data_IF_559452444790
#
_entry.id   IF_559452444790
#
_cell.length_a   1.000
_cell.length_b   1.000
_cell.length_c   1.000
_cell.angle_alpha   90.00
_cell.angle_beta   90.00
_cell.angle_gamma   90.00
#
_symmetry.space_group_name_H-M   'P 1'
#
loop_
_entity.id
_entity.type
_entity.pdbx_description
1 polymer ?
#
# COMPACT_ATOMS: atom_id res chain seq x y z
N UNK A 1 -3.83 16.64 70.54
CA UNK A 1 -3.12 16.16 72.22
C UNK A 1 -1.43 16.40 71.61
N UNK A 2 -1.16 17.07 70.46
CA UNK A 2 0.11 17.34 69.72
C UNK A 2 0.52 18.60 69.37
N UNK A 3 -0.41 19.65 69.95
CA UNK A 3 0.17 21.11 69.55
C UNK A 3 0.54 21.83 71.13
N UNK A 4 0.50 21.06 72.21
CA UNK A 4 1.29 21.66 73.51
C UNK A 4 2.29 21.56 73.44
N UNK A 5 3.06 20.77 73.05
CA UNK A 5 4.39 20.33 73.54
C UNK A 5 5.85 20.68 72.74
N UNK A 6 5.17 21.06 71.16
CA UNK A 6 6.33 21.87 70.70
C UNK A 6 7.08 23.04 71.40
N UNK A 7 5.54 23.65 72.16
CA UNK A 7 5.84 25.09 72.73
C UNK A 7 6.44 25.73 74.31
N UNK A 8 6.48 24.09 74.52
CA UNK A 8 7.66 24.24 75.90
C UNK A 8 9.23 23.84 75.58
N UNK A 9 9.57 23.35 74.56
CA UNK A 9 11.16 23.27 74.31
C UNK A 9 12.27 24.23 73.57
N UNK A 10 12.03 25.73 73.41
CA UNK A 10 12.13 26.79 72.91
C UNK A 10 12.55 27.35 73.71
N UNK A 11 12.72 27.60 75.38
CA UNK A 11 13.34 28.30 76.50
C UNK A 11 14.52 27.98 76.70
N UNK A 12 15.38 27.90 75.51
CA UNK A 12 17.13 28.10 76.55
C UNK A 12 17.02 29.75 76.41
N UNK A 13 17.60 29.88 77.59
CA UNK A 13 17.69 31.45 78.03
C UNK A 13 19.45 31.82 77.10
N UNK A 14 18.43 32.69 76.40
CA UNK A 14 19.62 33.78 75.57
C UNK A 14 19.55 34.76 76.25
N UNK A 15 20.22 34.72 76.98
CA UNK A 15 21.30 35.84 77.71
C UNK A 15 21.23 37.08 75.98
N UNK A 16 21.45 38.49 76.23
CA UNK A 16 21.59 39.36 75.08
C UNK A 16 23.00 39.06 74.42
N UNK A 17 23.13 38.19 73.81
CA UNK A 17 23.76 37.78 73.01
C UNK A 17 24.18 38.98 71.82
N UNK A 18 25.33 40.04 72.06
CA UNK A 18 25.61 41.25 71.47
C UNK A 18 25.32 40.54 70.17
N UNK A 19 24.37 41.34 69.06
CA UNK A 19 24.19 40.69 67.48
C UNK A 19 25.04 40.68 66.64
N UNK A 20 26.28 39.96 66.63
CA UNK A 20 27.44 40.48 65.84
C UNK A 20 26.94 40.17 64.39
N UNK A 21 26.76 41.03 63.78
CA UNK A 21 26.79 41.31 62.29
C UNK A 21 27.94 40.82 62.11
N UNK A 22 28.73 39.46 61.57
CA UNK A 22 29.90 38.87 61.50
C UNK A 22 29.79 39.02 59.64
N UNK A 23 30.19 40.68 59.51
CA UNK A 23 30.95 41.33 58.23
C UNK A 23 31.88 39.63 58.18
N UNK A 24 31.80 39.20 57.17
CA UNK A 24 33.14 38.16 56.33
C UNK A 24 34.07 38.98 55.73
N UNK A 25 34.79 39.79 56.22
CA UNK A 25 35.85 40.71 55.06
C UNK A 25 36.92 39.36 55.15
N UNK A 26 36.70 38.45 54.51
CA UNK A 26 37.60 38.25 53.87
C UNK A 26 38.46 37.77 52.73
N UNK A 27 38.98 39.15 51.97
CA UNK A 27 39.59 39.80 51.14
C UNK A 27 39.25 40.83 50.23
N UNK A 28 39.59 41.75 50.45
CA UNK A 28 39.91 42.54 49.82
C UNK A 28 38.69 43.45 49.28
N UNK A 29 37.88 42.70 48.52
CA UNK A 29 36.66 42.95 47.66
C UNK A 29 35.37 44.05 48.46
N UNK A 30 34.58 44.92 47.85
CA UNK A 30 34.06 45.73 48.44
C UNK A 30 32.85 45.03 48.49
N UNK A 31 31.67 45.32 49.63
CA UNK A 31 30.51 44.49 49.93
C UNK A 31 29.21 44.44 48.44
N UNK A 32 28.99 43.29 48.03
CA UNK A 32 28.25 43.00 47.22
C UNK A 32 26.78 43.53 47.45
N UNK A 33 25.96 43.93 46.20
CA UNK A 33 24.88 44.86 46.64
C UNK A 33 23.78 43.86 47.69
N UNK A 34 23.94 42.37 47.99
CA UNK A 34 23.19 41.96 48.59
C UNK A 34 23.29 42.17 50.19
N UNK A 35 24.97 42.02 50.50
CA UNK A 35 25.88 42.50 51.69
C UNK A 35 25.30 44.23 52.34
N UNK A 36 25.19 44.79 51.00
CA UNK A 36 25.13 46.31 51.48
C UNK A 36 23.35 46.56 51.73
N UNK A 37 22.43 45.87 51.14
CA UNK A 37 21.08 45.66 51.54
C UNK A 37 20.90 44.89 53.07
N UNK A 38 21.57 44.01 53.02
CA UNK A 38 21.18 43.86 54.42
C UNK A 38 22.16 44.62 55.51
N UNK A 39 23.40 45.62 55.37
CA UNK A 39 23.51 46.61 56.22
C UNK A 39 22.74 47.52 56.44
N UNK A 40 22.17 48.46 55.02
CA UNK A 40 21.36 49.25 55.28
C UNK A 40 19.49 48.41 55.95
N UNK A 41 19.28 47.61 55.75
CA UNK A 41 18.37 46.87 56.64
C UNK A 41 18.44 47.03 58.13
N UNK A 42 19.92 46.42 58.49
CA UNK A 42 20.20 46.47 59.92
C UNK A 42 20.40 47.71 60.39
N UNK A 43 20.48 48.92 59.89
CA UNK A 43 20.79 50.38 60.23
C UNK A 43 18.90 50.93 60.32
N UNK A 44 18.40 50.36 59.42
CA UNK A 44 16.90 50.57 59.28
C UNK A 44 16.14 49.90 60.57
N UNK A 45 16.81 49.04 61.22
CA UNK A 45 15.88 47.90 62.30
C UNK A 45 16.87 48.56 63.53
N UNK A 46 18.00 49.17 63.25
CA UNK A 46 18.00 49.89 64.57
C UNK A 46 17.41 51.37 64.92
N UNK A 47 17.19 52.15 63.73
CA UNK A 47 16.59 53.43 63.98
C UNK A 47 15.02 52.88 64.53
N UNK A 48 14.38 52.24 63.86
CA UNK A 48 12.88 51.62 63.82
C UNK A 48 13.29 51.23 65.42
N UNK A 49 14.21 50.35 66.38
CA UNK A 49 14.14 50.08 67.71
C UNK A 49 14.00 51.03 68.73
N UNK A 50 14.70 52.14 68.31
CA UNK A 50 14.61 53.35 68.73
C UNK A 50 13.60 54.03 68.58
N UNK A 51 12.54 53.97 67.61
CA UNK A 51 11.47 54.54 68.09
C UNK A 51 10.28 53.75 68.39
N UNK A 52 10.65 52.59 69.15
CA UNK A 52 9.72 52.11 70.07
C UNK A 52 9.54 52.87 71.22
N UNK A 53 8.11 52.59 71.72
CA UNK A 53 8.25 53.20 73.50
C UNK A 53 8.53 52.49 74.59
N UNK A 54 9.04 53.49 75.34
CA UNK A 54 9.84 52.72 76.58
C UNK A 54 8.69 51.16 77.31
N UNK A 55 9.61 50.92 77.98
CA UNK A 55 8.37 49.55 78.50
C UNK A 55 7.72 49.88 80.04
N UNK A 56 8.24 50.68 80.42
CA UNK A 56 7.88 51.74 81.64
C UNK A 56 6.70 52.02 81.68
N UNK A 57 5.69 52.66 80.59
CA UNK A 57 4.59 52.75 80.34
C UNK A 57 3.53 51.90 79.86
N UNK A 58 2.69 51.71 80.93
CA UNK A 58 2.20 50.52 80.46
C UNK A 58 0.79 50.93 79.90
N UNK A 59 0.63 52.35 79.77
CA UNK A 59 -0.73 52.71 78.51
C UNK A 59 -0.27 52.69 77.04
N UNK A 60 1.26 52.02 76.69
CA UNK A 60 1.98 52.06 75.51
C UNK A 60 2.21 50.75 74.95
N UNK A 61 2.04 50.30 76.03
CA UNK A 61 2.39 48.68 75.68
C UNK A 61 1.61 48.16 74.49
N UNK A 62 0.68 48.27 74.26
CA UNK A 62 -0.52 47.45 72.82
C UNK A 62 0.25 48.72 71.48
N UNK A 63 0.23 49.98 71.69
CA UNK A 63 0.96 50.24 70.42
C UNK A 63 2.50 49.63 69.99
N UNK A 64 3.50 49.07 71.32
CA UNK A 64 4.62 48.34 71.33
C UNK A 64 4.05 47.25 70.53
N UNK A 65 3.39 46.64 71.40
CA UNK A 65 3.04 45.00 70.58
C UNK A 65 3.01 45.18 68.87
N UNK A 66 1.76 45.91 68.84
CA UNK A 66 1.55 46.35 67.20
C UNK A 66 2.41 46.37 66.93
N UNK A 67 3.81 47.37 66.82
CA UNK A 67 4.86 47.47 66.21
C UNK A 67 5.35 46.84 65.84
N UNK A 68 5.58 45.86 66.96
CA UNK A 68 6.73 44.76 66.65
C UNK A 68 6.12 43.82 65.82
N UNK A 69 4.98 43.21 65.91
CA UNK A 69 3.80 42.07 65.20
C UNK A 69 4.25 42.99 63.53
N UNK A 70 3.95 44.06 63.14
CA UNK A 70 4.49 44.78 61.40
C UNK A 70 5.81 44.83 61.20
N UNK A 71 6.46 45.09 62.21
CA UNK A 71 8.03 44.45 61.66
C UNK A 71 8.28 42.86 61.44
N UNK A 72 7.69 42.40 62.24
CA UNK A 72 7.93 40.83 62.01
C UNK A 72 7.34 40.52 60.84
N UNK A 73 5.97 41.03 60.91
CA UNK A 73 5.06 40.53 59.42
C UNK A 73 5.89 40.94 58.01
N UNK A 74 6.89 42.15 58.05
CA UNK A 74 7.26 42.61 57.26
C UNK A 74 8.85 42.01 56.66
N UNK A 75 9.70 41.25 58.05
CA UNK A 75 10.44 40.60 57.88
C UNK A 75 10.55 39.47 57.57
N UNK A 76 9.32 38.84 57.62
CA UNK A 76 9.05 37.87 57.34
C UNK A 76 8.58 37.60 55.65
N UNK A 77 7.91 38.55 55.21
CA UNK A 77 7.37 38.75 54.14
C UNK A 77 8.84 38.68 53.36
N UNK A 78 9.64 39.60 53.73
CA UNK A 78 11.11 39.89 53.05
C UNK A 78 11.75 38.72 53.06
N UNK A 79 11.83 37.90 53.83
CA UNK A 79 12.59 36.17 54.03
C UNK A 79 11.82 35.47 52.78
N UNK A 80 10.33 35.33 52.93
CA UNK A 80 9.93 34.86 51.78
C UNK A 80 9.77 34.96 50.22
N UNK A 81 9.98 36.58 50.40
CA UNK A 81 10.51 36.93 49.02
C UNK A 81 11.69 36.47 48.17
N UNK A 82 12.77 36.21 49.10
CA UNK A 82 13.69 35.57 49.00
C UNK A 82 14.05 34.44 48.52
N UNK A 83 13.34 33.07 49.57
CA UNK A 83 12.91 32.05 49.23
C UNK A 83 12.43 32.06 48.14
N UNK A 84 11.62 32.63 47.75
CA UNK A 84 10.69 32.72 46.28
C UNK A 84 11.44 32.95 45.11
N UNK A 85 12.22 33.56 45.55
CA UNK A 85 13.33 34.17 44.39
C UNK A 85 14.27 32.71 44.14
N UNK A 86 14.81 32.64 44.86
CA UNK A 86 15.59 30.91 44.90
C UNK A 86 14.60 30.04 44.34
N UNK A 87 13.94 29.73 44.73
CA UNK A 87 12.52 28.78 44.69
C UNK A 87 12.15 28.95 42.85
N UNK A 88 12.08 30.17 42.39
CA UNK A 88 12.34 30.53 40.58
C UNK A 88 13.13 30.50 40.18
N UNK A 89 14.17 30.56 40.33
CA UNK A 89 15.79 30.18 39.86
C UNK A 89 15.44 28.43 39.98
N UNK A 90 16.00 27.74 40.99
CA UNK A 90 15.73 26.31 40.88
C UNK A 90 14.76 26.13 39.70
N UNK A 91 13.43 26.83 39.51
CA UNK A 91 12.59 25.84 38.55
C UNK A 91 12.45 26.64 37.47
N UNK A 92 13.30 27.41 37.27
CA UNK A 92 14.05 27.52 35.75
C UNK A 92 15.06 27.28 35.02
N UNK A 93 15.67 26.54 36.34
CA UNK A 93 16.82 25.27 35.38
C UNK A 93 16.43 24.10 35.32
N UNK A 94 15.74 23.39 36.43
CA UNK A 94 14.59 22.37 36.17
C UNK A 94 13.74 22.74 34.79
N UNK A 95 13.31 23.38 34.47
CA UNK A 95 12.52 23.91 32.97
C UNK A 95 13.03 23.02 32.36
N UNK A 96 14.55 24.03 31.68
CA UNK A 96 15.23 24.14 31.08
C UNK A 96 16.52 22.59 30.95
N UNK A 97 16.15 21.50 31.99
CA UNK A 97 16.91 20.44 31.82
C UNK A 97 15.68 19.49 31.09
N UNK A 98 14.49 19.53 31.86
CA UNK A 98 13.13 18.98 31.28
C UNK A 98 12.90 19.03 29.82
N UNK A 99 12.82 20.35 29.34
CA UNK A 99 13.17 20.73 27.85
C UNK A 99 14.04 20.31 27.04
N UNK A 100 15.46 19.63 26.94
CA UNK A 100 16.66 19.49 26.97
C UNK A 100 16.24 17.98 27.43
N UNK A 101 16.13 16.85 27.89
CA UNK A 101 15.28 15.75 28.31
C UNK A 101 14.08 15.25 26.95
N UNK A 102 13.40 16.12 26.96
CA UNK A 102 12.59 16.15 25.93
C UNK A 102 12.63 16.43 24.79
N UNK A 103 13.38 17.01 24.27
CA UNK A 103 14.41 17.24 22.73
C UNK A 103 15.56 15.70 22.54
N UNK A 104 15.90 15.63 23.61
CA UNK A 104 16.76 14.11 23.28
C UNK A 104 16.01 13.08 23.11
N UNK A 105 15.03 12.89 23.89
CA UNK A 105 13.86 12.07 23.56
C UNK A 105 13.42 11.96 22.21
N UNK A 106 12.52 13.13 22.15
CA UNK A 106 11.75 13.19 20.62
C UNK A 106 13.45 13.12 19.37
N UNK A 107 13.98 13.26 19.38
CA UNK A 107 15.47 13.24 18.86
C UNK A 107 15.61 11.77 18.27
N UNK A 108 15.98 10.73 19.76
CA UNK A 108 16.05 9.80 19.71
C UNK A 108 14.77 8.77 19.15
N UNK A 109 13.79 8.96 19.16
CA UNK A 109 12.41 8.46 18.69
C UNK A 109 12.09 8.46 16.87
N UNK A 110 12.57 10.14 16.89
CA UNK A 110 12.54 10.27 15.11
C UNK A 110 13.52 9.16 14.55
N UNK A 111 14.99 9.14 15.00
CA UNK A 111 16.20 8.78 14.33
C UNK A 111 15.34 7.39 14.23
N UNK A 112 15.28 6.37 15.49
CA UNK A 112 14.13 4.96 15.21
C UNK A 112 13.24 5.18 14.23
N UNK A 113 12.49 5.89 14.08
CA UNK A 113 11.20 5.87 12.73
C UNK A 113 11.71 5.77 12.01
N UNK A 114 12.62 6.77 11.43
CA UNK A 114 13.85 7.07 10.04
C UNK A 114 14.41 5.34 9.58
N UNK A 115 14.82 5.18 10.57
CA UNK A 115 15.65 3.61 10.67
C UNK A 115 14.55 2.94 10.07
N UNK A 116 13.28 2.48 10.83
CA UNK A 116 12.29 1.70 10.33
C UNK A 116 11.92 1.92 9.17
N UNK A 117 11.17 3.12 9.01
CA UNK A 117 11.15 3.66 7.63
C UNK A 117 11.98 3.67 6.39
N UNK A 118 13.71 3.84 6.63
CA UNK A 118 14.18 3.48 5.18
C UNK A 118 14.35 1.83 5.13
N UNK A 119 14.04 1.00 6.64
CA UNK A 119 14.14 -1.00 6.03
C UNK A 119 12.74 -0.79 5.34
N UNK A 120 11.71 0.15 5.54
CA UNK A 120 10.07 -0.85 5.10
C UNK A 120 10.60 0.06 3.78
N UNK A 121 11.02 1.09 3.31
CA UNK A 121 11.61 1.58 1.88
C UNK A 121 11.91 0.79 0.97
N UNK A 122 13.45 -0.02 1.65
CA UNK A 122 14.20 -0.91 1.31
C UNK A 122 13.42 -2.19 0.39
N UNK A 123 12.91 -2.22 1.31
CA UNK A 123 11.89 -3.80 1.06
C UNK A 123 10.89 -3.70 0.22
N UNK A 124 10.18 -2.31 0.25
CA UNK A 124 9.35 -1.58 -0.69
C UNK A 124 9.95 -1.64 -2.12
N UNK A 125 11.07 -1.19 -2.24
CA UNK A 125 11.55 -0.68 -3.77
C UNK A 125 12.23 -2.24 -3.82
N UNK A 126 12.63 -3.50 -2.65
CA UNK A 126 13.14 -4.73 -3.25
C UNK A 126 11.84 -5.38 -4.39
N UNK A 127 10.53 -5.00 -3.55
CA UNK A 127 9.26 -5.92 -4.22
C UNK A 127 8.84 -5.18 -5.42
N UNK A 128 9.18 -3.31 -5.63
CA UNK A 128 9.17 -3.19 -6.58
C UNK A 128 9.89 -3.26 -7.79
N UNK A 129 11.46 -3.70 -7.57
CA UNK A 129 12.07 -4.06 -8.69
C UNK A 129 11.69 -5.57 -8.46
N UNK A 130 11.16 -6.28 -7.88
CA UNK A 130 10.86 -7.78 -8.85
C UNK A 130 9.78 -7.73 -9.44
N UNK A 131 8.21 -6.86 -9.22
CA UNK A 131 7.35 -6.68 -10.06
C UNK A 131 8.05 -6.30 -11.50
N UNK A 132 8.60 -5.02 -11.19
CA UNK A 132 8.68 -4.61 -12.67
C UNK A 132 10.01 -5.27 -13.51
N UNK A 133 11.11 -6.30 -12.79
CA UNK A 133 11.68 -7.02 -13.49
C UNK A 133 10.43 -8.70 -13.76
N UNK A 134 9.34 -8.53 -13.75
CA UNK A 134 8.39 -9.19 -13.67
C UNK A 134 7.45 -9.08 -15.10
N UNK A 135 7.40 -7.97 -15.32
CA UNK A 135 6.41 -6.67 -15.94
C UNK A 135 7.42 -7.12 -17.07
N UNK A 136 8.66 -6.37 -17.08
CA UNK A 136 9.58 -6.82 -18.56
C UNK A 136 9.79 -8.24 -18.98
N UNK A 137 10.22 -8.75 -17.67
CA UNK A 137 9.49 -10.06 -18.35
C UNK A 137 8.74 -10.80 -19.44
N UNK A 138 7.40 -10.22 -18.67
CA UNK A 138 6.03 -10.74 -19.35
C UNK A 138 5.80 -9.78 -20.82
N UNK A 139 6.00 -8.94 -20.82
CA UNK A 139 6.62 -7.40 -22.32
C UNK A 139 7.06 -8.74 -23.03
N UNK A 140 8.32 -9.19 -22.67
CA UNK A 140 9.28 -9.47 -23.74
C UNK A 140 8.73 -10.92 -24.57
N UNK A 141 8.23 -11.87 -23.31
CA UNK A 141 7.80 -13.38 -23.34
C UNK A 141 6.44 -12.97 -24.42
N UNK A 142 5.28 -12.22 -23.70
CA UNK A 142 4.20 -12.07 -24.69
C UNK A 142 3.96 -12.02 -26.57
N UNK A 143 4.81 -11.51 -26.85
CA UNK A 143 4.51 -11.22 -28.55
C UNK A 143 5.25 -12.82 -28.38
N UNK A 144 5.81 -12.47 -28.43
CA UNK A 144 6.83 -14.37 -29.07
C UNK A 144 5.57 -15.63 -28.74
N UNK A 145 4.99 -15.39 -27.61
CA UNK A 145 3.79 -16.03 -27.18
C UNK A 145 2.82 -16.54 -28.13
N UNK A 146 2.27 -14.95 -28.38
CA UNK A 146 1.40 -14.76 -28.66
C UNK A 146 1.95 -15.11 -30.41
N UNK A 147 2.48 -14.48 -31.50
CA UNK A 147 3.18 -14.87 -32.38
C UNK A 147 3.30 -16.79 -32.81
N UNK A 148 3.92 -17.48 -31.75
CA UNK A 148 3.70 -18.84 -31.52
C UNK A 148 2.42 -19.47 -31.69
N UNK A 149 1.22 -18.81 -30.82
CA UNK A 149 -0.33 -19.47 -30.90
C UNK A 149 -0.55 -19.16 -31.71
N UNK A 150 -0.26 -17.57 -32.91
CA UNK A 150 -0.63 -17.05 -34.19
C UNK A 150 -0.48 -18.18 -35.44
N UNK A 151 1.06 -18.54 -34.93
CA UNK A 151 1.62 -19.26 -36.37
C UNK A 151 1.12 -20.59 -36.31
N UNK A 152 0.82 -21.50 -35.16
CA UNK A 152 0.20 -22.52 -35.01
C UNK A 152 -1.56 -22.93 -34.63
N UNK A 153 -2.53 -22.10 -34.92
CA UNK A 153 -3.37 -22.03 -34.60
C UNK A 153 -4.55 -23.18 -34.78
N UNK A 154 -4.26 -23.83 -35.62
CA UNK A 154 -4.63 -25.22 -35.93
C UNK A 154 -4.00 -26.35 -35.23
N UNK A 155 -3.14 -26.38 -33.90
CA UNK A 155 -2.21 -27.42 -33.63
C UNK A 155 -1.66 -28.64 -34.23
N UNK A 156 -1.70 -28.20 -35.77
CA UNK A 156 -1.24 -29.68 -36.79
C UNK A 156 0.32 -29.36 -36.46
N UNK A 157 1.14 -31.27 -36.52
CA UNK A 157 2.29 -30.98 -36.33
C UNK A 157 3.02 -30.14 -37.41
N UNK A 158 4.08 -29.08 -36.84
CA UNK A 158 4.56 -28.77 -38.48
C UNK A 158 5.73 -29.74 -38.62
N UNK A 159 5.97 -30.47 -39.99
CA UNK A 159 7.49 -30.87 -40.17
C UNK A 159 8.41 -29.63 -40.16
N UNK A 160 9.81 -30.19 -39.61
CA UNK A 160 10.92 -29.32 -39.99
C UNK A 160 11.38 -28.63 -41.30
N UNK A 161 11.64 -27.77 -41.74
CA UNK A 161 11.85 -26.94 -42.57
C UNK A 161 13.15 -26.79 -43.10
N UNK A 162 14.22 -27.86 -43.69
CA UNK A 162 15.53 -27.48 -43.43
C UNK A 162 15.85 -26.52 -43.91
N UNK A 163 15.13 -25.76 -45.54
CA UNK A 163 15.69 -24.53 -46.45
C UNK A 163 15.78 -23.47 -44.99
N UNK A 164 14.32 -23.19 -44.54
CA UNK A 164 14.32 -22.00 -43.61
C UNK A 164 15.28 -22.37 -42.23
N UNK A 165 15.80 -23.33 -41.90
CA UNK A 165 16.77 -23.73 -40.72
C UNK A 165 18.21 -23.04 -41.45
N UNK A 166 18.14 -23.37 -42.87
CA UNK A 166 19.96 -22.49 -43.41
C UNK A 166 19.63 -21.30 -43.75
N UNK A 167 18.55 -20.87 -44.06
CA UNK A 167 18.75 -18.93 -44.15
C UNK A 167 19.04 -18.82 -43.27
N UNK A 168 18.23 -18.96 -41.39
CA UNK A 168 18.41 -18.35 -40.84
C UNK A 168 19.47 -18.87 -39.78
N UNK A 169 20.23 -17.86 -39.82
CA UNK A 169 21.73 -18.31 -38.86
C UNK A 169 21.78 -17.91 -37.24
N UNK A 170 20.67 -17.89 -36.98
CA UNK A 170 20.13 -17.87 -35.51
C UNK A 170 19.31 -19.58 -35.10
N UNK A 171 19.09 -20.32 -36.37
CA UNK A 171 18.45 -21.66 -35.97
C UNK A 171 19.49 -22.43 -35.31
N UNK A 172 18.81 -23.55 -34.98
CA UNK A 172 19.42 -24.73 -34.10
C UNK A 172 20.58 -25.58 -35.15
N UNK A 173 20.26 -25.28 -36.41
CA UNK A 173 21.78 -26.08 -37.00
C UNK A 173 23.21 -24.76 -36.75
N UNK A 174 22.73 -23.88 -36.78
CA UNK A 174 24.29 -23.10 -36.82
C UNK A 174 24.50 -22.36 -35.10
N UNK A 175 23.42 -22.14 -34.67
CA UNK A 175 23.37 -21.82 -32.67
C UNK A 175 22.68 -22.79 -32.05
N UNK A 176 23.11 -24.13 -31.90
CA UNK A 176 22.37 -24.96 -31.28
C UNK A 176 22.28 -24.42 -29.24
N UNK A 177 21.60 -24.89 -28.82
CA UNK A 177 21.03 -24.17 -27.78
C UNK A 177 21.46 -25.76 -26.74
N UNK A 178 22.26 -24.97 -25.53
CA UNK A 178 22.61 -26.53 -24.91
C UNK A 178 21.62 -27.07 -24.43
N UNK A 179 20.59 -26.63 -23.97
CA UNK A 179 19.59 -27.27 -23.50
C UNK A 179 18.78 -28.75 -24.38
N UNK A 180 19.37 -28.47 -25.73
CA UNK A 180 18.88 -29.91 -26.75
C UNK A 180 19.99 -30.46 -26.75
N UNK A 181 21.14 -30.68 -26.03
CA UNK A 181 22.39 -31.45 -25.99
C UNK A 181 23.42 -31.28 -27.23
N UNK A 182 23.09 -30.60 -28.13
CA UNK A 182 24.03 -30.12 -29.19
C UNK A 182 25.31 -29.00 -28.33
N UNK A 183 26.02 -29.59 -28.27
CA UNK A 183 27.19 -29.22 -27.85
C UNK A 183 28.08 -29.42 -29.39
N UNK A 184 28.70 -28.41 -30.26
CA UNK A 184 29.67 -28.48 -30.81
C UNK A 184 30.93 -28.97 -30.94
N UNK A 185 31.59 -28.34 -29.99
CA UNK A 185 32.88 -28.79 -29.80
C UNK A 185 33.31 -30.18 -29.28
N UNK A 186 32.31 -30.96 -28.67
CA UNK A 186 32.72 -32.09 -28.28
C UNK A 186 32.77 -33.52 -29.49
N UNK A 187 31.96 -32.87 -30.75
CA UNK A 187 32.35 -33.80 -31.59
C UNK A 187 33.43 -33.68 -32.50
N UNK A 188 34.03 -32.76 -32.46
CA UNK A 188 35.27 -32.35 -33.32
C UNK A 188 36.49 -32.89 -31.83
N UNK A 189 36.58 -32.29 -31.29
CA UNK A 189 37.27 -32.95 -29.98
C UNK A 189 37.88 -34.50 -29.88
N UNK A 190 36.83 -35.69 -30.35
CA UNK A 190 37.13 -37.03 -29.94
C UNK A 190 36.93 -37.90 -31.53
N UNK A 191 38.17 -37.34 -31.88
CA UNK A 191 38.82 -38.81 -33.02
C UNK A 191 37.62 -39.09 -34.18
N UNK A 192 37.48 -37.80 -34.95
CA UNK A 192 36.60 -38.40 -36.38
C UNK A 192 36.26 -38.06 -37.72
N UNK A 193 37.28 -36.45 -37.58
CA UNK A 193 36.91 -36.21 -39.02
C UNK A 193 38.57 -36.58 -39.54
N UNK A 194 39.12 -36.44 -39.05
CA UNK A 194 40.70 -36.25 -39.63
C UNK A 194 41.23 -37.90 -40.02
N UNK A 195 40.96 -38.40 -41.24
CA UNK A 195 41.30 -39.50 -41.57
C UNK A 195 43.14 -39.45 -41.68
N UNK A 196 43.68 -40.09 -41.21
CA UNK A 196 44.69 -40.58 -41.10
C UNK A 196 45.00 -41.73 -41.51
N UNK A 197 45.10 -41.82 -43.02
CA UNK A 197 45.45 -43.23 -43.21
C UNK A 197 46.98 -43.15 -43.29
N UNK A 198 47.52 -44.67 -42.85
CA UNK A 198 49.04 -44.47 -42.77
C UNK A 198 49.39 -44.90 -44.18
N UNK A 199 48.27 -45.48 -45.19
CA UNK A 199 48.89 -45.68 -46.29
C UNK A 199 48.99 -44.33 -47.44
N UNK A 200 48.61 -43.18 -46.34
CA UNK A 200 48.55 -41.86 -47.56
C UNK A 200 50.13 -41.29 -47.69
N UNK A 201 50.84 -41.23 -46.98
CA UNK A 201 52.27 -41.10 -46.38
C UNK A 201 53.15 -41.51 -46.87
N UNK A 202 53.10 -43.06 -47.20
CA UNK A 202 54.17 -43.93 -47.81
C UNK A 202 53.87 -44.50 -49.42
N UNK A 203 54.33 -44.62 -50.22
CA UNK A 203 54.44 -45.10 -51.49
C UNK A 203 53.61 -46.39 -51.58
N UNK A 204 54.13 -47.60 -50.97
CA UNK A 204 53.76 -48.55 -50.70
C UNK A 204 52.09 -48.94 -50.76
N UNK A 205 51.48 -48.19 -49.68
CA UNK A 205 50.55 -47.84 -48.91
C UNK A 205 49.74 -47.37 -50.05
N UNK A 206 50.12 -46.33 -51.19
CA UNK A 206 49.15 -46.10 -52.03
C UNK A 206 48.97 -47.21 -53.26
N UNK A 207 49.82 -48.03 -53.55
CA UNK A 207 49.64 -49.00 -54.13
C UNK A 207 48.72 -49.84 -53.46
N UNK A 208 48.40 -50.49 -52.74
CA UNK A 208 47.80 -51.34 -51.58
C UNK A 208 46.32 -50.54 -51.79
N UNK A 209 46.20 -49.61 -51.81
CA UNK A 209 45.11 -48.60 -51.84
C UNK A 209 44.46 -48.68 -53.42
N UNK A 210 45.36 -49.05 -54.36
CA UNK A 210 44.67 -48.83 -55.66
C UNK A 210 44.46 -49.92 -56.01
N UNK A 211 45.41 -51.18 -55.24
CA UNK A 211 44.85 -52.63 -55.31
C UNK A 211 43.53 -52.96 -54.52
N UNK A 212 42.97 -52.34 -53.98
CA UNK A 212 42.35 -52.60 -52.75
C UNK A 212 40.48 -51.77 -53.94
N UNK A 213 41.01 -51.39 -54.54
CA UNK A 213 39.66 -50.08 -55.49
C UNK A 213 39.46 -51.48 -56.68
N UNK A 214 37.83 -51.83 -56.51
CA UNK A 214 37.24 -52.62 -57.71
C UNK A 214 37.26 -51.89 -58.82
N UNK A 215 37.41 -52.46 -59.72
CA UNK A 215 37.09 -52.24 -61.33
C UNK A 215 36.49 -51.60 -61.62
N UNK A 216 35.22 -51.70 -60.61
CA UNK A 216 33.80 -51.14 -60.96
C UNK A 216 33.95 -49.38 -60.64
N UNK A 217 34.78 -48.85 -60.08
CA UNK A 217 35.40 -47.44 -59.19
C UNK A 217 36.29 -46.87 -60.72
N UNK A 218 36.26 -48.13 -61.92
CA UNK A 218 36.90 -46.85 -62.84
C UNK A 218 35.85 -46.78 -64.10
N UNK A 219 34.90 -47.56 -63.70
CA UNK A 219 33.59 -47.28 -64.32
C UNK A 219 32.38 -46.11 -64.02
N UNK A 220 31.87 -45.41 -65.01
CA UNK A 220 31.14 -44.25 -64.80
C UNK A 220 29.93 -44.71 -64.57
N UNK A 221 29.65 -44.85 -63.10
CA UNK A 221 27.98 -45.40 -62.82
C UNK A 221 26.75 -44.10 -62.81
N UNK A 222 26.40 -43.65 -63.97
CA UNK A 222 25.37 -42.97 -64.57
C UNK A 222 23.76 -43.38 -63.72
N UNK A 223 23.72 -43.31 -62.29
CA UNK A 223 22.44 -43.56 -61.78
C UNK A 223 21.31 -42.55 -62.10
N UNK A 224 20.80 -42.76 -63.36
CA UNK A 224 19.55 -42.52 -63.50
C UNK A 224 18.38 -42.33 -62.43
N UNK A 225 17.63 -41.81 -61.77
CA UNK A 225 16.75 -42.03 -60.58
C UNK A 225 15.50 -42.59 -61.50
N UNK A 226 14.87 -43.73 -61.19
CA UNK A 226 13.98 -44.09 -62.10
C UNK A 226 12.58 -43.69 -61.81
N UNK A 227 12.10 -43.19 -62.58
CA UNK A 227 10.97 -42.27 -61.93
C UNK A 227 9.99 -43.55 -61.06
N UNK A 228 9.43 -43.37 -59.96
CA UNK A 228 8.43 -44.03 -59.13
C UNK A 228 7.47 -44.40 -59.48
N UNK A 229 6.77 -45.34 -59.74
CA UNK A 229 5.78 -46.05 -60.91
C UNK A 229 4.75 -45.76 -59.89
N UNK A 230 3.61 -44.53 -60.30
CA UNK A 230 2.28 -44.48 -60.01
C UNK A 230 1.38 -45.46 -59.84
N UNK A 231 1.45 -46.33 -59.05
CA UNK A 231 0.16 -47.94 -59.01
C UNK A 231 -1.02 -47.08 -60.05
N UNK A 232 -1.50 -46.98 -60.70
CA UNK A 232 -2.64 -46.73 -61.79
C UNK A 232 -2.60 -45.85 -62.97
N UNK A 233 -1.30 -45.78 -63.82
CA UNK A 233 -1.29 -45.21 -64.84
C UNK A 233 -0.70 -46.10 -65.51
N UNK A 234 -1.40 -46.75 -66.56
CA UNK A 234 -0.92 -47.38 -68.06
C UNK A 234 0.09 -47.10 -68.08
N UNK A 235 1.25 -47.48 -68.33
CA UNK A 235 2.46 -47.19 -69.04
C UNK A 235 2.92 -46.73 -70.19
N UNK A 236 3.54 -46.21 -70.90
CA UNK A 236 3.23 -45.60 -72.21
C UNK A 236 3.74 -46.30 -73.55
N UNK A 237 4.58 -47.68 -72.99
CA UNK A 237 4.44 -48.63 -74.02
C UNK A 237 2.77 -49.11 -74.24
N UNK A 238 2.24 -50.21 -72.97
CA UNK A 238 1.23 -50.35 -73.19
C UNK A 238 -0.39 -49.55 -73.35
N UNK A 239 -0.54 -47.93 -73.17
CA UNK A 239 -0.72 -46.96 -74.16
C UNK A 239 -0.90 -46.85 -75.68
N UNK A 240 0.38 -46.97 -76.13
CA UNK A 240 0.70 -47.30 -77.79
C UNK A 240 0.26 -48.55 -78.01
N UNK A 241 0.26 -49.54 -77.49
CA UNK A 241 0.04 -50.63 -77.27
C UNK A 241 -1.73 -50.97 -77.67
N UNK A 242 -2.71 -50.41 -76.85
CA UNK A 242 -3.99 -49.54 -76.90
C UNK A 242 -4.69 -48.92 -78.13
N UNK A 243 -3.60 -48.05 -78.66
CA UNK A 243 -3.54 -47.05 -79.98
C UNK A 243 -3.60 -47.69 -80.85
N UNK A 244 -2.60 -48.60 -81.00
CA UNK A 244 -2.28 -49.71 -82.40
C UNK A 244 -3.67 -50.55 -82.13
N UNK A 245 -4.09 -51.00 -81.55
CA UNK A 245 -5.45 -52.12 -81.62
C UNK A 245 -6.68 -51.41 -81.71
N UNK A 246 -6.87 -50.00 -81.16
CA UNK A 246 -7.69 -48.85 -82.24
C UNK A 246 -7.78 -48.82 -83.40
N UNK A 247 -6.66 -47.78 -83.77
CA UNK A 247 -6.10 -48.20 -85.36
C UNK A 247 -6.58 -49.32 -86.22
N UNK A 248 -5.94 -50.79 -85.70
CA UNK A 248 -6.47 -51.58 -86.23
C UNK A 248 -8.11 -51.80 -86.30
N UNK A 249 -8.63 -51.53 -85.15
CA UNK A 249 -9.67 -51.97 -85.39
C UNK A 249 -10.66 -50.89 -86.39
N UNK A 250 -10.33 -49.83 -86.23
CA UNK A 250 -11.24 -48.39 -87.24
C UNK A 250 -10.81 -48.89 -88.31
N UNK A 251 -9.82 -49.18 -88.99
CA UNK A 251 -9.28 -49.60 -90.06
C UNK A 251 -10.34 -51.10 -90.66
N UNK A 252 -10.33 -52.16 -89.62
CA UNK A 252 -11.10 -52.95 -90.44
C UNK A 252 -12.92 -52.48 -90.14
N UNK A 253 -13.45 -51.53 -89.35
CA UNK A 253 -14.40 -51.18 -89.55
C UNK A 253 -14.74 -50.22 -90.85
N UNK A 254 -14.18 -49.16 -91.27
CA UNK A 254 -13.67 -48.54 -92.49
C UNK A 254 -14.04 -49.30 -93.77
N UNK A 255 -13.23 -50.46 -93.37
CA UNK A 255 -13.40 -51.65 -94.15
C UNK A 255 -14.68 -52.21 -95.11
N UNK A 256 -15.62 -52.50 -93.51
CA UNK A 256 -16.86 -52.87 -93.51
C UNK A 256 -17.72 -52.24 -93.94
N UNK A 257 -17.50 -50.60 -93.91
CA UNK A 257 -19.11 -50.10 -94.05
C UNK A 257 -19.28 -49.38 -95.37
N UNK A 258 -20.11 -49.70 -96.02
CA UNK A 258 -20.89 -49.51 -97.03
C UNK A 258 -22.15 -48.10 -96.50
N UNK A 259 -22.54 -46.67 -96.41
CA UNK A 259 -22.68 -45.83 -96.11
C UNK A 259 -24.12 -46.10 -96.96
N UNK A 260 -25.32 -46.15 -95.36
CA UNK A 260 -26.88 -45.71 -95.33
C UNK A 260 -27.19 -44.49 -94.71
N UNK A 261 -27.12 -43.02 -95.03
CA UNK A 261 -27.92 -42.02 -94.56
C UNK A 261 -28.99 -42.54 -93.60
N UNK A 262 -29.55 -42.02 -92.58
CA UNK A 262 -30.66 -41.82 -91.56
C UNK A 262 -30.14 -40.02 -91.54
N UNK A 263 -32.11 -39.61 -91.54
CA UNK A 263 -32.48 -38.06 -91.53
C UNK A 263 -32.40 -37.74 -90.10
N UNK A 264 -32.28 -36.29 -89.59
CA UNK A 264 -32.34 -35.47 -88.31
C UNK A 264 -33.66 -35.42 -88.00
N UNK A 265 -33.34 -35.61 -86.48
CA UNK A 265 -34.60 -35.95 -85.46
C UNK A 265 -34.63 -34.13 -85.02
N UNK A 266 -36.13 -33.57 -84.72
CA UNK A 266 -36.73 -32.48 -84.65
C UNK A 266 -36.41 -32.18 -82.81
N UNK A 267 -36.63 -30.77 -82.84
CA UNK A 267 -35.99 -30.39 -81.11
C UNK A 267 -37.88 -30.38 -80.36
N UNK A 268 -37.56 -30.71 -79.54
CA UNK A 268 -38.91 -31.05 -78.31
C UNK A 268 -38.74 -30.16 -77.42
N UNK A 269 -39.20 -29.19 -77.03
CA UNK A 269 -39.41 -28.25 -76.03
C UNK A 269 -40.22 -28.85 -74.19
N UNK A 270 -39.03 -28.39 -74.13
CA UNK A 270 -38.86 -28.83 -72.01
C UNK A 270 -39.89 -27.42 -71.46
N UNK A 271 -40.38 -27.76 -70.39
CA UNK A 271 -41.04 -26.60 -69.65
C UNK A 271 -40.20 -26.43 -68.42
N UNK A 272 -40.28 -25.44 -67.64
CA UNK A 272 -39.83 -25.32 -66.28
C UNK A 272 -40.71 -24.92 -64.93
N UNK A 273 -40.53 -25.64 -64.04
CA UNK A 273 -41.39 -25.17 -62.72
C UNK A 273 -41.10 -24.30 -62.26
N UNK A 274 -41.88 -23.36 -61.30
CA UNK A 274 -42.11 -22.52 -60.76
C UNK A 274 -41.22 -22.45 -59.49
N UNK A 275 -40.84 -21.39 -59.04
CA UNK A 275 -39.92 -20.92 -58.27
C UNK A 275 -39.99 -21.16 -56.48
N UNK A 276 -39.62 -22.48 -56.01
CA UNK A 276 -40.16 -21.94 -54.18
C UNK A 276 -39.10 -21.27 -53.46
N UNK A 277 -39.47 -20.46 -52.53
CA UNK A 277 -38.73 -19.80 -51.16
C UNK A 277 -37.80 -20.85 -50.28
N UNK A 278 -36.74 -20.18 -50.07
CA UNK A 278 -36.57 -20.73 -48.91
C UNK A 278 -36.96 -20.48 -47.85
N UNK A 279 -36.56 -21.76 -46.93
CA UNK A 279 -37.58 -21.66 -45.13
C UNK A 279 -36.96 -20.95 -44.66
N UNK A 280 -37.23 -20.30 -43.21
CA UNK A 280 -36.59 -19.18 -42.49
C UNK A 280 -35.59 -20.35 -41.60
N UNK A 281 -34.44 -19.40 -41.38
CA UNK A 281 -33.55 -20.22 -40.45
C UNK A 281 -33.81 -19.76 -39.06
N UNK A 282 -34.08 -21.40 -38.39
CA UNK A 282 -33.91 -21.74 -37.26
C UNK A 282 -33.19 -21.74 -36.16
N UNK A 283 -32.91 -21.11 -35.36
CA UNK A 283 -31.72 -20.96 -33.98
C UNK A 283 -31.77 -22.73 -33.64
N UNK A 284 -30.28 -23.05 -33.22
CA UNK A 284 -30.94 -24.69 -32.32
C UNK A 284 -30.72 -23.88 -30.89
N UNK A 285 -31.61 -25.42 -30.48
CA UNK A 285 -32.28 -25.34 -29.04
C UNK A 285 -31.32 -25.53 -28.10
N UNK A 286 -30.50 -25.00 -26.94
CA UNK A 286 -29.30 -24.92 -26.24
C UNK A 286 -29.73 -26.46 -25.60
N UNK A 287 -28.67 -27.28 -25.34
CA UNK A 287 -28.61 -28.48 -24.55
C UNK A 287 -29.46 -28.45 -23.43
N UNK A 288 -29.99 -29.27 -23.05
CA UNK A 288 -30.64 -29.46 -21.71
C UNK A 288 -29.67 -29.61 -20.62
N UNK A 289 -30.09 -28.79 -19.84
CA UNK A 289 -29.24 -28.04 -18.45
C UNK A 289 -27.84 -27.03 -18.38
N UNK A 290 -27.89 -26.15 -19.53
CA UNK A 290 -26.71 -25.18 -19.78
C UNK A 290 -27.45 -24.35 -18.91
N UNK A 291 -28.51 -24.00 -19.16
CA UNK A 291 -29.47 -22.73 -18.72
C UNK A 291 -29.13 -23.21 -16.82
N UNK A 292 -29.85 -23.73 -16.84
CA UNK A 292 -28.91 -24.53 -14.71
C UNK A 292 -27.69 -23.33 -14.71
N UNK A 293 -26.80 -24.12 -15.60
CA UNK A 293 -25.49 -24.05 -15.31
C UNK A 293 -25.46 -22.13 -15.46
N UNK A 294 -25.95 -21.56 -16.37
CA UNK A 294 -25.67 -19.96 -16.91
C UNK A 294 -26.45 -19.17 -15.41
N UNK A 295 -27.57 -19.89 -14.91
CA UNK A 295 -28.21 -19.36 -14.09
C UNK A 295 -27.79 -19.71 -12.32
N UNK A 296 -26.89 -20.61 -11.99
CA UNK A 296 -26.04 -21.22 -11.17
C UNK A 296 -24.76 -20.13 -11.10
N UNK A 297 -24.06 -19.66 -11.96
CA UNK A 297 -22.83 -18.63 -12.34
C UNK A 297 -23.42 -17.73 -12.21
N UNK A 298 -24.59 -16.61 -12.82
CA UNK A 298 -25.46 -15.57 -12.80
C UNK A 298 -25.80 -15.62 -10.75
N UNK A 299 -26.51 -16.68 -10.15
CA UNK A 299 -26.61 -16.67 -9.07
C UNK A 299 -24.94 -16.53 -8.04
N UNK A 300 -24.13 -17.41 -8.79
CA UNK A 300 -22.56 -16.95 -7.79
C UNK A 300 -22.42 -15.70 -7.96
N UNK A 301 -22.35 -14.62 -8.91
CA UNK A 301 -21.88 -13.71 -9.68
C UNK A 301 -22.49 -12.85 -8.56
N UNK A 302 -23.90 -12.50 -8.60
CA UNK A 302 -24.89 -11.83 -7.34
C UNK A 302 -24.29 -12.00 -5.88
N UNK A 303 -23.73 -12.98 -5.66
CA UNK A 303 -23.77 -13.32 -4.11
C UNK A 303 -22.30 -12.46 -4.36
N UNK A 304 -21.46 -13.10 -4.93
CA UNK A 304 -19.78 -12.16 -4.93
C UNK A 304 -19.83 -10.57 -5.29
N UNK A 305 -20.71 -9.68 -6.12
CA UNK A 305 -21.19 -8.75 -6.17
C UNK A 305 -21.70 -7.80 -4.90
N UNK A 306 -22.75 -8.64 -4.53
CA UNK A 306 -23.55 -8.43 -3.17
C UNK A 306 -22.72 -8.14 -2.03
N UNK A 307 -21.53 -9.24 -1.82
CA UNK A 307 -20.69 -9.67 -0.73
C UNK A 307 -19.43 -8.36 -1.08
N UNK A 308 -19.06 -8.05 -2.13
CA UNK A 308 -18.29 -6.88 -1.92
C UNK A 308 -18.69 -5.87 -1.91
N UNK A 309 -19.90 -5.39 -2.22
CA UNK A 309 -20.40 -4.23 -1.76
C UNK A 309 -20.87 -4.02 -0.61
N UNK A 310 -20.73 -5.26 0.24
CA UNK A 310 -21.28 -5.44 1.72
C UNK A 310 -19.72 -5.22 2.79
N UNK A 311 -19.01 -5.74 1.71
CA UNK A 311 -17.15 -5.76 2.56
C UNK A 311 -16.76 -4.04 2.50
N UNK A 312 -16.89 -3.58 1.09
CA UNK A 312 -16.69 -2.08 0.91
C UNK A 312 -17.25 -1.22 1.83
N UNK A 313 -18.65 -0.94 2.45
CA UNK A 313 -19.86 -0.55 3.07
C UNK A 313 -19.17 -0.80 4.43
N UNK A 314 -18.35 -2.34 5.66
CA UNK A 314 -18.22 -2.55 6.31
C UNK A 314 -16.90 -2.11 6.55
N UNK A 315 -16.25 -1.93 5.66
CA UNK A 315 -15.16 -1.05 5.68
C UNK A 315 -14.82 0.55 5.75
N UNK A 316 -16.13 0.73 5.18
CA UNK A 316 -16.40 2.61 5.22
C UNK A 316 -16.96 2.84 6.64
N UNK A 317 -18.01 1.87 6.84
CA UNK A 317 -17.99 2.22 8.35
C UNK A 317 -16.98 2.18 9.28
N UNK A 318 -16.26 1.25 9.49
CA UNK A 318 -15.26 1.03 10.43
C UNK A 318 -13.95 2.13 10.26
N UNK A 319 -13.78 2.97 9.34
CA UNK A 319 -12.84 3.80 9.17
C UNK A 319 -13.47 5.27 9.45
N UNK A 320 -15.10 5.44 9.58
CA UNK A 320 -16.07 6.01 10.11
C UNK A 320 -16.24 6.10 11.08
N UNK A 321 -16.28 4.90 12.12
CA UNK A 321 -16.62 4.53 13.25
C UNK A 321 -16.38 5.38 14.59
N UNK A 322 -15.56 6.14 14.63
CA UNK A 322 -14.55 7.55 15.58
C UNK A 322 -15.69 8.60 15.33
N UNK A 323 -15.90 8.78 14.45
CA UNK A 323 -16.73 9.94 13.99
C UNK A 323 -17.97 9.74 14.16
N UNK A 324 -18.31 8.72 14.17
CA UNK A 324 -19.84 8.05 14.13
C UNK A 324 -19.92 7.79 16.20
N UNK A 325 -19.12 7.99 16.19
CA UNK A 325 -19.29 7.78 18.08
C UNK A 325 -19.33 9.22 18.61
N UNK A 326 -18.36 10.12 18.42
CA UNK A 326 -17.93 11.29 18.48
C UNK A 326 -19.41 12.27 17.94
N UNK A 327 -19.86 12.18 17.00
CA UNK A 327 -21.00 12.78 16.51
C UNK A 327 -22.78 11.83 17.20
N UNK A 328 -22.68 10.44 17.99
CA UNK A 328 -23.51 10.33 18.74
C UNK A 328 -23.38 10.93 19.84
N UNK A 329 -22.19 11.16 20.77
CA UNK A 329 -22.09 11.71 21.54
C UNK A 329 -22.54 12.98 21.87
N UNK A 330 -22.03 14.15 20.85
CA UNK A 330 -22.33 15.51 20.54
C UNK A 330 -23.67 15.50 20.86
N UNK A 331 -24.21 14.87 19.80
CA UNK A 331 -25.86 14.66 19.79
C UNK A 331 -26.47 14.67 21.17
N UNK A 332 -25.89 13.47 21.92
CA UNK A 332 -26.45 12.91 23.63
C UNK A 332 -26.14 14.64 24.37
N UNK A 333 -25.05 15.35 24.18
CA UNK A 333 -24.70 16.30 25.20
C UNK A 333 -25.85 17.24 24.43
N UNK A 334 -25.83 17.60 23.44
CA UNK A 334 -27.05 18.54 22.83
C UNK A 334 -28.49 18.11 23.44
N UNK A 335 -28.80 17.17 23.02
CA UNK A 335 -30.22 17.22 23.90
C UNK A 335 -30.04 17.32 25.82
N UNK A 336 -28.99 16.72 26.48
CA UNK A 336 -28.72 16.98 27.62
C UNK A 336 -28.48 19.34 28.14
N UNK A 337 -28.16 19.37 27.10
CA UNK A 337 -28.07 20.90 27.02
C UNK A 337 -30.01 21.81 26.85
N UNK A 338 -30.35 21.43 25.77
CA UNK A 338 -31.41 21.78 25.64
C UNK A 338 -32.73 21.23 26.66
N UNK A 339 -32.57 20.08 27.52
CA UNK A 339 -33.64 19.65 28.65
C UNK A 339 -32.78 20.41 29.79
N UNK A 340 -31.99 20.42 30.06
CA UNK A 340 -31.48 21.73 31.15
C UNK A 340 -32.24 23.00 30.85
N UNK A 341 -31.96 23.65 29.42
CA UNK A 341 -32.40 24.88 29.12
C UNK A 341 -33.97 25.00 29.61
N UNK A 342 -34.54 23.95 28.98
CA UNK A 342 -36.11 23.93 28.95
C UNK A 342 -36.60 23.80 30.57
N UNK A 343 -35.60 23.35 31.14
CA UNK A 343 -36.21 23.28 33.21
C UNK A 343 -35.74 24.18 33.68
N UNK A 344 -34.66 25.10 32.72
CA UNK A 344 -34.41 26.30 33.14
C UNK A 344 -35.73 27.66 33.17
N UNK A 345 -36.31 27.46 31.88
CA UNK A 345 -37.48 28.00 31.21
C UNK A 345 -38.64 27.97 32.11
N UNK A 346 -39.08 26.64 32.53
CA UNK A 346 -39.46 26.48 33.20
C UNK A 346 -39.50 26.88 34.63
N UNK A 347 -38.23 26.97 35.35
CA UNK A 347 -38.39 27.04 36.79
C UNK A 347 -38.43 29.30 36.69
N UNK A 348 -38.11 29.75 35.19
CA UNK A 348 -38.23 30.99 35.49
C UNK A 348 -39.52 31.28 35.17
N UNK A 349 -40.31 30.73 34.39
CA UNK A 349 -41.97 30.61 34.43
C UNK A 349 -42.91 30.61 35.93
N UNK A 350 -41.96 29.27 36.27
CA UNK A 350 -42.67 28.99 37.76
C UNK A 350 -42.28 30.46 38.84
N UNK A 351 -41.40 30.68 38.60
CA UNK A 351 -40.88 31.85 39.64
C UNK A 351 -41.49 33.70 39.18
N UNK A 352 -41.87 33.25 37.77
CA UNK A 352 -42.48 34.69 37.29
C UNK A 352 -43.94 34.33 37.66
N UNK A 353 -44.55 33.56 37.93
CA UNK A 353 -45.78 32.81 38.20
C UNK A 353 -45.98 33.46 39.70
N UNK A 354 -44.90 32.83 40.63
CA UNK A 354 -44.89 32.90 42.31
C UNK A 354 -44.98 34.22 42.44
N UNK A 355 -43.91 35.41 41.75
CA UNK A 355 -44.15 36.96 41.84
C UNK A 355 -45.43 37.25 41.37
N UNK A 356 -46.02 37.26 40.69
CA UNK A 356 -47.14 37.70 39.91
C UNK A 356 -48.20 37.31 40.69
N UNK A 357 -48.25 36.36 41.69
CA UNK A 357 -49.30 35.75 42.55
C UNK A 357 -49.26 36.82 43.72
N UNK A 358 -48.16 36.71 44.27
CA UNK A 358 -47.27 37.73 45.19
C UNK A 358 -47.96 38.62 45.05
N UNK A 359 -47.51 39.85 43.87
CA UNK A 359 -47.88 40.77 43.51
C UNK A 359 -49.50 41.11 43.82
N UNK A 360 -50.36 40.24 42.90
CA UNK A 360 -51.88 40.15 43.61
C UNK A 360 -52.11 40.47 44.56
N UNK A 361 -51.83 38.70 45.72
CA UNK A 361 -52.08 39.49 46.85
C UNK A 361 -51.32 40.60 47.57
N UNK A 362 -50.24 41.15 47.27
CA UNK A 362 -50.11 42.42 47.91
C UNK A 362 -51.24 43.52 47.62
N UNK A 363 -51.81 43.66 46.57
CA UNK A 363 -52.78 44.52 45.54
C UNK A 363 -54.77 44.20 46.14
N UNK A 364 -54.58 43.01 46.76
CA UNK A 364 -55.27 42.26 47.35
C UNK A 364 -55.63 42.59 48.54
N UNK A 365 -54.49 42.96 49.17
CA UNK A 365 -54.28 43.47 51.05
C UNK A 365 -54.17 44.79 51.09
N UNK A 366 -53.46 45.54 50.25
CA UNK A 366 -53.82 47.17 50.13
C UNK A 366 -55.35 47.34 49.77
N UNK A 367 -55.99 46.85 48.83
CA UNK A 367 -57.50 46.88 48.68
C UNK A 367 -57.97 46.90 50.22
N UNK A 368 -57.92 45.68 50.82
CA UNK A 368 -58.08 45.53 52.07
C UNK A 368 -58.34 46.31 53.09
N UNK A 369 -57.19 47.05 53.20
CA UNK A 369 -56.76 47.91 53.77
C UNK A 369 -57.21 49.08 53.68
N UNK A 370 -57.26 49.28 52.85
CA UNK A 370 -57.84 50.69 52.14
C UNK A 370 -59.30 50.96 52.78
N UNK A 371 -59.89 49.86 52.14
CA UNK A 371 -61.37 49.52 52.77
C UNK A 371 -61.59 48.89 54.07
N UNK A 372 -60.62 48.65 55.16
CA UNK A 372 -60.52 48.80 56.53
C UNK A 372 -60.50 50.72 57.29
N UNK A 373 -59.64 51.00 56.57
CA UNK A 373 -59.35 52.33 56.99
C UNK A 373 -60.35 53.93 56.38
N UNK A 374 -60.95 52.91 55.73
CA UNK A 374 -62.79 53.89 55.37
C UNK A 374 -63.31 53.43 56.44
N UNK A 375 -63.78 52.43 57.32
CA UNK A 375 -64.83 52.13 57.90
C UNK A 375 -64.08 52.24 59.24
N UNK A 376 -63.27 53.21 59.84
CA UNK A 376 -63.12 53.84 61.10
C UNK A 376 -63.03 54.99 61.39
#
# INVERSE_FOLDING_TARGET
MASRVIVMLLKIQLKPAKVKYVLHRCRGLPAGLAEVEMIERARAKRVWEASLPPLDDLSQLDKRRRMMEAMETKEWAFREGEIHKLQEARLAVLRNLLYQRDRAQTQATAQRLDHNLAQHHRDKESELRKIHRDYILCEKNLPSALMAKRRNVEGRFERRDIVRDHTDHSSETYAPLTRSGSVPDRNHSQTADVVKSCFINTYEGLLELEASLPASVLEPRIKVAKPKATKGFVGRSERREIELMKTHQALKEEKDHVEQSKPLRFLVRKEKPAPMRPPTPRVDEPPEGEEEKELAIINLQKLLRGRSIQYQMFAGKERRLELIQELRTTHALLREEEELLKAETDLILTQKNQRDLQRHKARRDITLAHHTQIYI
#
